data_IF_730488896827
#
_entry.id   IF_730488896827
#
_cell.length_a   1.000
_cell.length_b   1.000
_cell.length_c   1.000
_cell.angle_alpha   90.00
_cell.angle_beta   90.00
_cell.angle_gamma   90.00
#
_symmetry.space_group_name_H-M   'P 1'
#
loop_
_entity.id
_entity.type
_entity.pdbx_description
1 polymer ?
#
# COMPACT_ATOMS: atom_id res chain seq x y z
N UNK A 1 18.59 6.52 30.47
CA UNK A 1 19.90 6.65 30.94
C UNK A 1 19.81 8.10 30.53
N UNK A 2 20.06 8.97 29.83
CA UNK A 2 21.05 10.18 29.33
C UNK A 2 20.19 11.62 30.28
N UNK A 3 18.87 11.06 31.02
CA UNK A 3 17.41 12.17 31.13
C UNK A 3 18.53 12.28 32.69
N UNK A 4 19.02 10.75 33.36
CA UNK A 4 19.80 10.73 34.68
C UNK A 4 20.69 11.28 34.51
N UNK A 5 21.49 11.22 34.13
CA UNK A 5 22.79 11.92 34.23
C UNK A 5 23.24 13.36 33.46
N UNK A 6 21.86 13.86 32.67
CA UNK A 6 21.63 15.39 32.88
C UNK A 6 21.68 15.76 33.98
N UNK A 7 20.68 15.39 34.77
CA UNK A 7 20.06 15.80 36.33
C UNK A 7 21.24 15.96 37.40
N UNK A 8 22.32 15.19 37.40
CA UNK A 8 23.44 15.00 38.12
C UNK A 8 22.69 15.42 39.44
N UNK A 9 22.60 16.17 40.24
CA UNK A 9 22.62 15.99 41.99
C UNK A 9 21.00 17.17 42.09
N UNK A 10 20.32 17.64 40.87
CA UNK A 10 19.10 18.57 40.98
C UNK A 10 17.98 18.28 41.12
N UNK A 11 16.78 18.58 41.27
CA UNK A 11 15.56 18.27 40.71
C UNK A 11 15.32 18.27 39.41
N UNK A 12 14.59 17.50 39.15
CA UNK A 12 13.80 17.02 37.75
C UNK A 12 13.29 18.24 37.63
N UNK A 13 13.91 18.74 36.22
CA UNK A 13 12.96 20.24 35.30
C UNK A 13 13.51 19.77 34.01
N UNK A 14 12.20 20.28 33.55
CA UNK A 14 11.81 19.89 31.92
C UNK A 14 13.11 20.33 31.12
N UNK A 15 14.32 21.54 31.45
CA UNK A 15 15.61 21.14 30.76
C UNK A 15 16.38 20.27 31.04
N UNK A 16 16.37 19.07 31.83
CA UNK A 16 16.70 17.87 32.26
C UNK A 16 16.28 16.47 31.18
N UNK A 17 15.14 16.98 30.53
CA UNK A 17 13.98 15.33 29.63
C UNK A 17 15.74 15.46 28.33
N UNK A 18 16.11 14.83 28.19
CA UNK A 18 16.62 14.49 27.01
C UNK A 18 15.60 13.38 26.20
N UNK A 19 15.41 14.05 25.42
CA UNK A 19 14.50 13.42 24.42
C UNK A 19 15.51 12.35 23.01
N UNK A 20 15.55 11.16 23.36
CA UNK A 20 16.29 10.63 21.99
C UNK A 20 15.43 10.38 21.19
N UNK A 21 15.32 11.51 19.70
CA UNK A 21 15.61 10.76 18.89
C UNK A 21 16.04 10.27 18.31
N UNK A 22 15.92 8.64 18.40
CA UNK A 22 16.11 7.73 17.76
C UNK A 22 15.75 8.28 16.35
N UNK A 23 16.51 8.55 15.35
CA UNK A 23 16.63 8.42 13.69
C UNK A 23 16.22 6.56 13.81
N UNK A 24 14.67 6.46 13.81
CA UNK A 24 14.54 4.97 14.09
C UNK A 24 14.26 5.33 12.29
N UNK A 25 14.71 3.95 11.81
CA UNK A 25 14.58 3.70 10.27
C UNK A 25 13.33 4.46 9.88
N UNK A 26 13.40 4.95 8.76
CA UNK A 26 12.17 5.81 8.49
C UNK A 26 11.49 4.96 8.35
N UNK A 27 10.33 5.25 8.98
CA UNK A 27 8.91 4.77 8.98
C UNK A 27 8.21 4.40 7.70
N UNK A 28 7.62 3.02 7.56
CA UNK A 28 7.21 2.77 5.75
C UNK A 28 5.98 3.19 6.08
N UNK A 29 5.30 3.76 4.55
CA UNK A 29 4.30 4.07 4.05
C UNK A 29 3.75 3.03 2.96
N UNK A 30 3.23 1.87 3.50
CA UNK A 30 2.33 0.66 2.38
C UNK A 30 0.86 1.24 1.81
N UNK A 31 1.22 1.85 0.71
CA UNK A 31 -0.13 2.28 0.17
C UNK A 31 -0.57 1.01 -0.84
N UNK A 32 -1.67 0.12 -0.54
CA UNK A 32 -2.36 -0.83 -1.31
C UNK A 32 -3.39 -0.28 -2.06
N UNK A 33 -3.37 -0.68 -3.47
CA UNK A 33 -4.23 0.05 -4.45
C UNK A 33 -4.74 -1.43 -5.22
N UNK A 34 -6.25 -1.85 -4.34
CA UNK A 34 -6.74 -2.81 -4.67
C UNK A 34 -7.68 -2.88 -5.85
N UNK A 35 -7.62 -3.96 -7.02
CA UNK A 35 -8.91 -3.63 -7.98
C UNK A 35 -9.73 -4.52 -7.42
N UNK A 36 -10.73 -4.37 -7.50
CA UNK A 36 -12.10 -4.89 -6.89
C UNK A 36 -13.14 -4.76 -8.33
N UNK A 37 -12.74 -4.56 -9.45
CA UNK A 37 -13.62 -5.32 -10.74
C UNK A 37 -14.40 -6.70 -10.83
N UNK A 38 -15.24 -6.67 -11.91
CA UNK A 38 -15.91 -8.08 -11.68
C UNK A 38 -14.79 -9.11 -12.20
N UNK A 39 -13.83 -8.46 -13.51
CA UNK A 39 -12.28 -9.70 -13.42
C UNK A 39 -12.20 -10.20 -12.14
N UNK A 40 -11.79 -9.54 -10.96
CA UNK A 40 -11.04 -10.08 -9.79
C UNK A 40 -12.28 -10.67 -8.99
N UNK A 41 -13.41 -10.57 -9.10
CA UNK A 41 -14.54 -11.06 -8.18
C UNK A 41 -14.68 -12.53 -9.38
N UNK A 42 -14.11 -13.15 -10.27
CA UNK A 42 -14.02 -14.50 -10.77
C UNK A 42 -13.14 -14.85 -10.05
N UNK A 43 -12.90 -16.39 -10.47
CA UNK A 43 -11.64 -17.58 -9.92
C UNK A 43 -11.11 -17.13 -8.24
N UNK A 44 -11.78 -16.90 -7.65
CA UNK A 44 -11.35 -16.38 -5.90
C UNK A 44 -9.86 -15.65 -5.91
N UNK A 45 -9.82 -14.62 -7.39
CA UNK A 45 -8.67 -14.34 -7.33
C UNK A 45 -8.78 -12.66 -6.30
N UNK A 46 -10.30 -12.43 -6.06
CA UNK A 46 -10.25 -11.27 -5.29
C UNK A 46 -10.29 -11.98 -3.44
N UNK A 47 -10.48 -12.94 -3.85
CA UNK A 47 -10.49 -13.72 -2.03
C UNK A 47 -8.61 -13.77 -1.58
N UNK A 48 -8.00 -14.16 -2.85
CA UNK A 48 -6.44 -14.31 -2.83
C UNK A 48 -5.98 -13.11 -2.49
N UNK A 49 -6.56 -11.93 -3.35
CA UNK A 49 -5.95 -10.69 -2.81
C UNK A 49 -6.17 -10.15 -1.85
N UNK A 50 -7.89 -10.19 -1.07
CA UNK A 50 -7.62 -10.03 0.39
C UNK A 50 -7.04 -10.39 1.32
N UNK A 51 -6.81 -11.51 1.12
CA UNK A 51 -5.58 -12.81 1.93
C UNK A 51 -4.59 -12.18 1.68
N UNK A 52 -3.89 -11.63 0.64
CA UNK A 52 -2.28 -11.02 0.83
C UNK A 52 -2.36 -9.64 1.42
N UNK A 53 -3.70 -9.07 1.08
CA UNK A 53 -3.05 -7.53 1.92
C UNK A 53 -3.34 -7.77 3.43
N UNK A 54 -3.68 -8.74 3.51
CA UNK A 54 -4.01 -8.84 5.45
C UNK A 54 -2.88 -9.38 5.79
N UNK A 55 -2.08 -10.78 5.28
CA UNK A 55 -0.51 -11.05 5.80
C UNK A 55 0.16 -10.02 5.61
N UNK A 56 0.41 -9.01 4.68
CA UNK A 56 1.25 -7.91 3.85
C UNK A 56 0.63 -6.62 5.40
N UNK A 57 -0.37 -6.45 5.81
CA UNK A 57 -1.10 -5.34 6.60
C UNK A 57 -0.27 -6.44 8.22
N UNK A 58 -0.49 -7.50 8.48
CA UNK A 58 0.16 -7.68 9.98
C UNK A 58 2.04 -7.65 9.61
N UNK A 59 2.44 -7.70 8.22
CA UNK A 59 3.72 -7.62 8.14
C UNK A 59 4.12 -6.64 8.84
N UNK A 60 3.40 -5.03 8.00
CA UNK A 60 3.84 -3.71 8.25
C UNK A 60 3.79 -3.60 9.70
N UNK A 61 2.78 -4.17 10.16
CA UNK A 61 2.30 -4.18 11.87
C UNK A 61 3.75 -4.82 12.72
N UNK A 62 3.97 -5.57 12.67
CA UNK A 62 5.86 -5.95 13.04
C UNK A 62 6.54 -5.30 12.87
N UNK A 63 6.65 -4.71 11.55
CA UNK A 63 7.45 -3.92 11.03
C UNK A 63 7.29 -2.23 11.45
N UNK A 64 6.13 -1.76 12.53
CA UNK A 64 5.83 -0.43 12.62
C UNK A 64 5.46 0.54 11.53
N UNK A 65 5.38 -0.29 10.40
CA UNK A 65 5.09 0.70 9.07
C UNK A 65 3.29 1.40 9.33
N UNK A 66 3.16 2.41 8.35
CA UNK A 66 1.98 2.22 8.22
C UNK A 66 0.92 1.92 7.08
N UNK A 67 0.02 2.35 7.12
CA UNK A 67 -0.67 1.10 5.86
C UNK A 67 -1.97 2.48 5.16
N UNK A 68 -1.96 2.60 4.33
CA UNK A 68 -3.10 2.91 3.49
C UNK A 68 -4.33 1.65 2.29
N UNK A 69 -4.93 1.82 2.41
CA UNK A 69 -5.99 1.33 1.29
C UNK A 69 -6.99 1.83 0.30
N UNK A 70 -7.10 1.89 -0.73
CA UNK A 70 -7.63 2.31 -2.10
C UNK A 70 -7.80 1.08 -2.95
N UNK A 71 -9.48 0.99 -3.19
CA UNK A 71 -10.09 0.09 -3.63
C UNK A 71 -10.61 0.87 -5.08
N UNK A 72 -10.42 0.26 -6.10
CA UNK A 72 -10.54 0.52 -7.46
C UNK A 72 -11.68 -0.23 -8.17
N UNK A 73 -13.11 0.48 -8.78
CA UNK A 73 -13.91 -0.73 -9.52
C UNK A 73 -14.89 -0.30 -10.13
N UNK A 74 -15.87 -0.66 -10.85
CA UNK A 74 -16.50 -0.08 -11.47
C UNK A 74 -16.17 1.63 -12.63
N UNK A 75 -16.57 2.22 -12.30
CA UNK A 75 -16.42 3.71 -12.37
C UNK A 75 -15.45 4.55 -11.18
N UNK A 76 -15.31 3.58 -9.99
CA UNK A 76 -15.23 4.72 -9.13
C UNK A 76 -13.62 4.03 -8.28
N UNK A 77 -12.79 5.08 -7.65
CA UNK A 77 -11.88 4.83 -6.93
C UNK A 77 -11.79 5.19 -5.37
N UNK A 78 -12.15 4.31 -4.44
CA UNK A 78 -12.03 5.18 -2.86
C UNK A 78 -10.85 4.46 -1.84
N UNK A 79 -10.85 5.99 -1.05
CA UNK A 79 -9.81 5.53 0.12
C UNK A 79 -10.56 4.77 1.08
N UNK A 80 -10.05 3.49 1.22
CA UNK A 80 -10.54 2.67 2.24
C UNK A 80 -10.17 2.68 3.67
N UNK A 81 -9.24 3.31 3.72
CA UNK A 81 -8.22 3.28 5.01
C UNK A 81 -7.03 4.44 4.73
N UNK A 82 -7.25 5.33 5.65
CA UNK A 82 -6.02 6.82 5.60
C UNK A 82 -5.09 6.26 5.28
N UNK A 83 -3.73 6.71 5.80
CA UNK A 83 -2.38 5.92 6.12
C UNK A 83 -2.70 6.52 8.36
N UNK A 84 -2.11 5.18 8.51
CA UNK A 84 -2.25 5.27 10.00
C UNK A 84 -1.73 3.96 10.41
N UNK A 85 -1.56 3.67 11.64
CA UNK A 85 -0.48 2.18 12.05
C UNK A 85 -1.62 0.75 11.53
N UNK A 86 -0.76 -0.26 11.49
CA UNK A 86 -0.92 -1.24 10.35
C UNK A 86 -2.12 -2.54 11.50
N UNK A 87 -2.53 -1.52 12.82
CA UNK A 87 -3.39 -2.26 13.65
C UNK A 87 -4.81 -2.83 13.32
N UNK A 88 -5.56 -3.43 13.75
CA UNK A 88 -7.27 -3.60 13.76
C UNK A 88 -7.52 -3.86 12.03
N UNK A 89 -7.40 -4.96 11.43
CA UNK A 89 -8.14 -5.56 10.01
C UNK A 89 -9.62 -5.13 10.39
N UNK A 90 -10.24 -4.73 9.45
CA UNK A 90 -11.74 -4.59 9.53
C UNK A 90 -12.59 -5.05 8.04
N UNK A 91 -13.15 -6.19 7.74
CA UNK A 91 -13.45 -6.63 6.71
C UNK A 91 -14.20 -5.61 5.57
N UNK A 92 -14.83 -4.68 6.60
CA UNK A 92 -15.98 -3.39 5.10
C UNK A 92 -14.81 -2.76 4.46
N UNK A 93 -13.34 -2.54 4.79
CA UNK A 93 -12.35 -2.30 3.74
C UNK A 93 -12.29 -2.94 2.75
N UNK A 94 -12.70 -3.75 3.10
CA UNK A 94 -12.26 -4.79 1.48
C UNK A 94 -14.12 -5.66 0.73
N UNK A 95 -14.85 -4.98 1.04
CA UNK A 95 -16.12 -4.42 0.28
C UNK A 95 -16.26 -4.32 -0.46
N UNK A 96 -16.77 -5.24 -1.62
CA UNK A 96 -16.82 -4.63 -3.31
C UNK A 96 -17.21 -3.17 -3.72
N UNK A 97 -16.56 -2.50 -4.20
CA UNK A 97 -16.92 -1.12 -4.78
C UNK A 97 -18.29 -1.97 -5.41
N UNK A 98 -19.49 -1.35 -5.44
CA UNK A 98 -20.10 -1.62 -6.34
C UNK A 98 -20.41 -0.67 -7.20
N UNK A 99 -20.72 -1.76 -8.85
CA UNK A 99 -20.86 -0.85 -10.20
C UNK A 99 -20.16 -1.55 -11.16
N UNK A 100 -21.02 -2.12 -12.06
CA UNK A 100 -20.04 -2.91 -13.14
C UNK A 100 -19.60 -2.58 -14.02
N UNK A 101 -18.78 -2.86 -14.99
CA UNK A 101 -18.60 -2.72 -16.12
C UNK A 101 -17.46 -2.31 -16.13
N UNK A 102 -16.36 -1.79 -15.75
CA UNK A 102 -14.69 -1.48 -16.30
C UNK A 102 -13.55 -1.00 -15.12
N UNK A 103 -12.42 -1.69 -15.17
CA UNK A 103 -11.97 -1.36 -14.49
C UNK A 103 -10.81 0.18 -14.78
N UNK A 104 -11.27 1.25 -13.95
CA UNK A 104 -10.50 2.28 -13.80
C UNK A 104 -9.15 2.47 -13.12
N UNK A 105 -8.09 1.68 -13.72
CA UNK A 105 -6.80 1.26 -13.44
C UNK A 105 -6.36 2.69 -13.08
N UNK A 106 -6.32 3.56 -14.06
CA UNK A 106 -5.73 5.00 -13.75
C UNK A 106 -6.46 5.85 -13.15
N UNK A 107 -7.64 5.94 -12.70
CA UNK A 107 -8.11 6.67 -11.21
C UNK A 107 -7.58 5.90 -9.82
N UNK A 108 -7.61 4.21 -9.95
CA UNK A 108 -7.30 3.70 -9.00
C UNK A 108 -5.74 4.16 -8.54
N UNK A 109 -4.50 4.19 -9.43
CA UNK A 109 -3.14 4.40 -9.15
C UNK A 109 -3.18 6.05 -8.87
N UNK A 110 -4.12 6.79 -9.82
CA UNK A 110 -3.73 8.27 -9.19
C UNK A 110 -4.29 8.55 -8.11
N UNK A 111 -5.57 8.11 -7.05
CA UNK A 111 -5.84 8.22 -6.01
C UNK A 111 -5.29 7.23 -4.85
N UNK A 112 -4.80 6.40 -5.05
CA UNK A 112 -3.60 6.06 -4.00
C UNK A 112 -1.98 7.11 -4.34
N UNK A 113 -1.30 7.92 -5.52
CA UNK A 113 -0.63 8.26 -5.79
C UNK A 113 -0.50 9.70 -5.10
N UNK A 114 -2.11 10.17 -4.76
CA UNK A 114 -2.74 11.16 -4.23
C UNK A 114 -2.73 11.18 -2.37
N UNK A 115 -2.73 9.96 -1.93
CA UNK A 115 -2.17 9.56 -0.75
C UNK A 115 -1.08 9.25 -0.33
N UNK A 116 -0.01 9.22 -1.33
CA UNK A 116 1.21 9.32 -0.82
C UNK A 116 1.74 10.55 -0.81
N UNK A 117 1.35 11.34 -1.76
CA UNK A 117 1.42 12.98 -1.95
C UNK A 117 1.33 13.77 -0.49
N UNK A 118 -0.08 13.64 0.22
CA UNK A 118 -0.42 13.99 0.96
C UNK A 118 0.30 13.05 2.30
N UNK A 119 0.69 12.06 2.06
CA UNK A 119 1.99 11.74 3.33
C UNK A 119 3.22 12.46 3.01
N UNK A 120 3.67 12.33 1.90
CA UNK A 120 5.02 13.07 1.66
C UNK A 120 4.87 14.64 2.62
N UNK A 121 3.76 15.40 2.20
CA UNK A 121 3.70 16.85 2.65
C UNK A 121 3.64 16.82 4.89
N UNK A 122 3.41 15.12 5.04
CA UNK A 122 3.26 15.52 6.20
C UNK A 122 4.57 15.00 7.37
N UNK A 123 5.06 13.66 6.51
CA UNK A 123 6.10 12.73 7.05
C UNK A 123 7.30 13.35 5.76
N UNK A 124 7.83 14.03 5.45
CA UNK A 124 8.94 13.89 4.38
C UNK A 124 9.83 12.79 4.30
N UNK A 125 10.79 12.27 5.24
CA UNK A 125 11.33 11.38 5.61
C UNK A 125 11.03 9.51 5.39
N UNK A 126 9.53 9.74 5.33
CA UNK A 126 8.89 8.22 5.55
C UNK A 126 8.85 7.93 4.03
N UNK A 127 9.23 6.28 4.10
CA UNK A 127 9.48 5.88 2.80
C UNK A 127 8.14 5.85 2.08
N UNK A 128 8.22 5.74 1.09
CA UNK A 128 6.49 5.47 0.06
C UNK A 128 6.31 4.46 -0.60
N UNK A 129 5.55 2.85 -0.40
CA UNK A 129 5.69 1.96 -1.05
C UNK A 129 4.21 1.93 -1.91
N UNK A 130 4.05 1.63 -2.61
CA UNK A 130 2.44 1.70 -3.79
C UNK A 130 2.92 0.12 -4.38
N UNK A 131 1.27 -0.85 -3.87
CA UNK A 131 1.32 -2.10 -3.80
C UNK A 131 0.47 -1.95 -5.32
N UNK A 132 0.25 -2.38 -6.31
CA UNK A 132 -0.83 -2.57 -7.34
C UNK A 132 -1.58 -3.85 -7.03
N UNK A 133 -2.02 -4.18 -7.06
CA UNK A 133 -3.03 -5.35 -7.15
C UNK A 133 -3.99 -5.58 -8.08
N UNK A 134 -3.65 -6.02 -8.90
CA UNK A 134 -4.72 -6.33 -10.21
C UNK A 134 -4.35 -7.47 -11.02
N UNK A 135 -5.59 -7.57 -11.69
CA UNK A 135 -5.28 -8.74 -12.72
C UNK A 135 -5.29 -8.31 -14.31
N UNK A 136 -4.57 -7.28 -14.25
CA UNK A 136 -4.19 -6.42 -15.32
C UNK A 136 -5.13 -6.37 -16.76
N UNK A 137 -6.61 -6.68 -16.27
CA UNK A 137 -7.66 -6.64 -17.32
C UNK A 137 -7.75 -5.35 -17.93
N UNK A 138 -7.46 -3.87 -17.64
CA UNK A 138 -7.68 -2.52 -17.85
C UNK A 138 -6.72 -2.13 -19.05
N UNK A 139 -7.36 -1.47 -19.83
CA UNK A 139 -6.80 -1.59 -21.26
C UNK A 139 -6.07 0.02 -21.27
N UNK A 140 -6.42 0.84 -20.04
CA UNK A 140 -5.39 1.62 -19.51
C UNK A 140 -3.54 1.54 -19.06
N UNK A 141 -2.97 2.66 -19.45
CA UNK A 141 -1.72 2.76 -19.19
C UNK A 141 -1.20 3.44 -18.31
N UNK A 142 -1.68 3.81 -17.04
CA UNK A 142 -1.24 5.03 -16.35
C UNK A 142 0.05 5.31 -16.17
N UNK A 143 0.50 6.17 -15.95
CA UNK A 143 2.03 7.00 -15.88
C UNK A 143 2.40 6.73 -14.44
N UNK A 144 3.85 6.51 -14.06
CA UNK A 144 4.27 5.99 -13.34
C UNK A 144 3.88 7.18 -12.02
N UNK A 145 3.57 6.48 -10.79
CA UNK A 145 3.36 7.63 -9.60
C UNK A 145 4.25 8.00 -9.28
N UNK A 146 5.04 9.57 -9.22
CA UNK A 146 5.73 10.16 -8.48
C UNK A 146 5.82 10.29 -6.94
N UNK A 147 5.09 9.93 -6.30
CA UNK A 147 4.64 10.58 -5.42
C UNK A 147 5.08 8.74 -4.69
N UNK A 148 5.58 8.00 -5.01
CA UNK A 148 5.81 6.73 -4.74
C UNK A 148 7.50 6.50 -4.77
N UNK A 149 8.48 6.30 -3.90
CA UNK A 149 9.50 5.87 -3.54
C UNK A 149 10.10 4.43 -4.46
N UNK A 150 9.03 3.37 -4.16
CA UNK A 150 8.93 2.21 -4.65
C UNK A 150 7.46 1.33 -5.15
N UNK A 151 7.66 1.12 -5.81
CA UNK A 151 6.26 0.51 -7.01
C UNK A 151 6.63 -1.28 -6.93
N UNK A 152 5.41 -1.81 -6.18
CA UNK A 152 5.22 -3.46 -6.77
C UNK A 152 4.12 -3.55 -7.44
N UNK A 153 3.79 -4.25 -8.30
CA UNK A 153 2.89 -4.58 -9.05
C UNK A 153 2.61 -6.75 -8.81
N UNK A 154 1.54 -6.34 -8.29
CA UNK A 154 1.20 -8.16 -7.64
C UNK A 154 -0.04 -8.36 -9.10
N UNK A 155 0.15 -9.24 -9.75
CA UNK A 155 -0.45 -10.19 -11.00
C UNK A 155 -1.25 -11.17 -10.13
N UNK A 156 -2.72 -10.92 -10.40
CA UNK A 156 -3.53 -12.34 -10.18
C UNK A 156 -4.53 -12.50 -11.41
N UNK A 157 -3.44 -12.26 -12.57
CA UNK A 157 -3.48 -13.02 -13.76
C UNK A 157 -3.48 -14.19 -13.85
N UNK A 158 -4.80 -15.47 -13.79
CA UNK A 158 -4.56 -16.59 -14.11
C UNK A 158 -5.30 -17.31 -14.70
N UNK A 159 -5.53 -16.98 -16.26
CA UNK A 159 -5.98 -17.00 -17.35
C UNK A 159 -4.89 -18.19 -18.02
N UNK A 160 -5.75 -19.12 -19.37
CA UNK A 160 -4.79 -20.09 -19.21
C UNK A 160 -4.27 -19.39 -20.57
N UNK A 161 -4.14 -17.74 -21.21
CA UNK A 161 -3.66 -17.30 -22.13
C UNK A 161 -3.57 -16.11 -21.13
N UNK A 162 -2.67 -15.49 -21.21
CA UNK A 162 -1.90 -14.52 -20.21
C UNK A 162 -2.03 -13.24 -20.78
N UNK A 163 -2.76 -12.16 -21.06
CA UNK A 163 -2.51 -10.59 -21.37
C UNK A 163 -1.32 -10.35 -21.49
N UNK A 164 -0.17 -10.78 -20.14
CA UNK A 164 1.02 -9.85 -19.51
C UNK A 164 1.22 -8.32 -19.56
N UNK A 165 -0.06 -7.81 -19.28
CA UNK A 165 -0.26 -6.34 -19.43
C UNK A 165 0.53 -5.74 -17.70
N UNK A 166 0.16 -6.46 -16.74
CA UNK A 166 1.18 -6.34 -15.16
C UNK A 166 2.42 -6.05 -15.19
N UNK A 167 2.83 -7.26 -16.29
CA UNK A 167 5.03 -6.90 -16.37
C UNK A 167 4.73 -6.11 -17.29
N UNK A 168 4.04 -5.70 -18.37
CA UNK A 168 4.11 -4.53 -19.23
C UNK A 168 4.40 -3.57 -18.21
N UNK A 169 3.36 -2.91 -17.62
CA UNK A 169 3.36 -1.69 -16.79
C UNK A 169 3.99 -1.57 -15.79
N UNK A 170 4.77 -3.03 -15.13
CA UNK A 170 5.81 -2.80 -14.00
C UNK A 170 7.22 -2.60 -14.77
N UNK A 171 7.02 -3.03 -16.03
CA UNK A 171 8.55 -3.05 -17.30
C UNK A 171 8.30 -1.66 -17.73
N UNK A 172 7.23 -0.83 -17.74
CA UNK A 172 7.71 0.64 -17.84
C UNK A 172 7.32 2.02 -17.04
N UNK A 173 7.44 1.12 -15.46
CA UNK A 173 7.73 1.93 -14.37
C UNK A 173 8.70 1.65 -13.77
N UNK A 174 9.76 0.98 -13.93
CA UNK A 174 10.61 0.48 -13.99
C UNK A 174 10.54 -0.21 -12.50
N UNK A 175 9.56 -0.86 -12.07
CA UNK A 175 9.00 -1.78 -10.84
C UNK A 175 9.24 -3.01 -10.21
N UNK A 176 9.00 -3.19 -9.28
CA UNK A 176 8.82 -4.74 -8.69
C UNK A 176 7.58 -5.40 -9.46
N UNK A 177 7.66 -6.52 -10.77
CA UNK A 177 6.90 -7.26 -10.52
C UNK A 177 6.71 -9.04 -9.49
N UNK A 178 5.81 -9.07 -9.59
CA UNK A 178 5.53 -10.45 -9.25
C UNK A 178 3.99 -11.05 -9.52
N UNK A 179 3.76 -12.44 -9.37
CA UNK A 179 2.91 -13.24 -9.14
C UNK A 179 1.88 -13.18 -7.96
N UNK A 180 0.68 -13.64 -7.47
CA UNK A 180 0.11 -13.81 -6.80
C UNK A 180 0.63 -15.15 -6.00
N UNK A 181 1.29 -16.25 -6.88
CA UNK A 181 1.76 -17.48 -6.58
C UNK A 181 3.27 -17.24 -5.91
N UNK A 182 3.86 -16.41 -6.14
CA UNK A 182 5.40 -15.84 -5.58
C UNK A 182 4.96 -14.82 -4.38
N UNK A 183 3.96 -14.50 -3.96
CA UNK A 183 3.75 -14.02 -2.97
C UNK A 183 2.71 -14.79 -2.01
N UNK A 184 2.72 -16.06 -1.80
CA UNK A 184 2.04 -16.86 -1.39
C UNK A 184 2.95 -18.24 -1.01
N UNK A 185 4.27 -18.21 -1.55
CA UNK A 185 5.47 -19.03 -1.40
C UNK A 185 6.41 -18.94 -0.47
N UNK A 186 6.14 -17.26 -0.30
CA UNK A 186 7.19 -16.66 0.78
C UNK A 186 6.70 -16.65 2.24
#
# INVERSE_FOLDING_TARGET
MQTLLAKRNQMLDAAHLRFHCEEGEASALHCFVLDCSGSMLGGKRLALAKGLVVALFDRAYRERAEVALVCFGGATAEVRREPGAAHWWNDRWLAPIGGGGGTPLALGVRTGANVLLRAARRKPSQRRILWLLTDGRSAETPARPDSADQIAVVDFESAAVSLGRCAKLAKSWHSDYRTAADMTSA
#
